data_IF_532369781119
#
_entry.id   IF_532369781119
#
_cell.length_a   1.000
_cell.length_b   1.000
_cell.length_c   1.000
_cell.angle_alpha   90.00
_cell.angle_beta   90.00
_cell.angle_gamma   90.00
#
_symmetry.space_group_name_H-M   'P 1'
#
loop_
_entity.id
_entity.type
_entity.pdbx_description
1 polymer ?
#
# COMPACT_ATOMS: atom_id res chain seq x y z
N UNK A 1 -8.68 -19.45 0.65
CA UNK A 1 -8.97 -18.59 -0.62
C UNK A 1 -10.35 -18.70 -1.32
N UNK A 2 -11.50 -19.27 -0.66
CA UNK A 2 -12.77 -18.79 -1.19
C UNK A 2 -13.41 -17.49 -0.66
N UNK A 3 -13.22 -17.14 0.49
CA UNK A 3 -13.66 -16.06 1.16
C UNK A 3 -12.95 -14.76 0.50
N UNK A 4 -11.65 -14.69 -0.49
CA UNK A 4 -11.16 -14.03 -1.13
C UNK A 4 -12.30 -13.76 -2.61
N UNK A 5 -12.00 -14.97 -2.81
CA UNK A 5 -12.91 -15.11 -4.51
C UNK A 5 -14.40 -14.60 -4.02
N UNK A 6 -15.03 -14.33 -3.29
CA UNK A 6 -16.41 -14.54 -2.83
C UNK A 6 -16.39 -12.79 -2.63
N UNK A 7 -14.83 -12.27 -2.44
CA UNK A 7 -15.61 -10.37 -2.24
C UNK A 7 -15.50 -10.09 -3.50
N UNK A 8 -14.34 -10.85 -4.49
CA UNK A 8 -13.93 -10.29 -5.84
C UNK A 8 -15.46 -10.39 -6.60
N UNK A 9 -16.31 -11.44 -6.02
CA UNK A 9 -17.38 -11.51 -7.09
C UNK A 9 -18.61 -10.50 -6.36
N UNK A 10 -18.71 -9.67 -5.36
CA UNK A 10 -19.91 -8.68 -5.30
C UNK A 10 -19.92 -7.94 -6.06
N UNK A 11 -21.06 -7.22 -6.60
CA UNK A 11 -21.25 -6.12 -7.19
C UNK A 11 -20.68 -4.98 -6.46
N UNK A 12 -20.26 -4.06 -6.94
CA UNK A 12 -20.64 -2.83 -6.95
C UNK A 12 -20.97 -2.02 -5.78
N UNK A 13 -20.46 -1.88 -4.73
CA UNK A 13 -21.79 -0.89 -3.69
C UNK A 13 -20.75 0.38 -2.88
N UNK A 14 -21.07 1.34 -3.28
CA UNK A 14 -20.51 2.53 -3.24
C UNK A 14 -20.54 2.66 -1.36
N UNK A 15 -21.24 1.82 -0.60
CA UNK A 15 -21.46 1.74 0.71
C UNK A 15 -20.43 0.85 1.82
N UNK A 16 -19.86 0.08 0.79
CA UNK A 16 -18.51 -0.84 0.60
C UNK A 16 -17.51 -1.12 -0.42
N UNK A 17 -17.07 0.02 -0.32
CA UNK A 17 -15.95 0.03 -1.84
C UNK A 17 -15.15 -1.39 -1.42
N UNK A 18 -14.68 -1.95 -2.12
CA UNK A 18 -13.74 -2.66 -2.16
C UNK A 18 -12.04 -2.46 -2.35
N UNK A 19 -11.12 -2.49 -1.71
CA UNK A 19 -9.81 -1.62 -1.87
C UNK A 19 -8.94 -3.16 -1.27
N UNK A 20 -7.86 -3.74 -2.90
CA UNK A 20 -6.90 -4.11 -2.37
C UNK A 20 -5.40 -3.05 -2.00
N UNK A 21 -4.80 -3.64 -0.93
CA UNK A 21 -3.54 -3.04 -0.28
C UNK A 21 -2.65 -3.44 -0.74
N UNK A 22 -1.21 -3.30 -1.22
CA UNK A 22 -0.32 -3.97 -1.26
C UNK A 22 0.80 -2.95 -1.49
N UNK A 23 1.97 -4.03 -0.75
CA UNK A 23 3.17 -2.97 -0.43
C UNK A 23 4.57 -3.54 -0.85
N UNK A 24 5.68 -2.70 -1.21
CA UNK A 24 6.97 -3.32 -2.26
C UNK A 24 7.88 -2.24 -1.33
N UNK A 25 8.48 -2.37 -1.07
CA UNK A 25 10.43 -2.15 -1.15
C UNK A 25 11.04 -2.18 -2.48
N UNK A 26 11.41 -0.92 -2.91
CA UNK A 26 12.21 -0.57 -3.97
C UNK A 26 13.55 0.13 -3.66
N UNK A 27 14.79 -0.77 -4.20
CA UNK A 27 15.76 -0.12 -3.51
C UNK A 27 16.72 0.78 -5.01
N UNK A 28 17.07 1.97 -4.44
CA UNK A 28 17.62 3.35 -5.03
C UNK A 28 19.23 2.80 -5.53
N UNK A 29 19.09 2.62 -7.21
CA UNK A 29 20.78 2.28 -7.04
C UNK A 29 21.17 3.38 -7.87
N UNK A 30 22.57 4.00 -7.68
CA UNK A 30 22.96 4.99 -8.89
C UNK A 30 24.66 4.06 -9.50
N UNK A 31 24.48 4.86 -10.67
CA UNK A 31 25.31 4.04 -11.94
C UNK A 31 26.79 5.14 -11.17
N UNK A 32 28.02 4.25 -10.79
CA UNK A 32 29.45 4.55 -10.27
C UNK A 32 30.12 4.64 -11.29
N UNK A 33 29.59 4.70 -12.55
CA UNK A 33 30.40 5.04 -13.78
C UNK A 33 29.14 5.72 -14.73
N UNK A 34 29.72 6.59 -15.82
CA UNK A 34 28.66 6.93 -16.71
C UNK A 34 28.34 5.75 -17.81
N UNK A 35 27.55 5.44 -18.33
CA UNK A 35 27.53 4.42 -19.73
C UNK A 35 28.15 5.36 -20.73
N UNK A 36 28.75 4.06 -21.56
CA UNK A 36 29.26 4.68 -22.96
C UNK A 36 28.22 4.12 -23.84
N UNK A 37 27.54 5.71 -24.61
CA UNK A 37 26.67 5.64 -25.36
C UNK A 37 26.80 5.18 -26.34
N UNK A 38 25.73 3.96 -27.26
CA UNK A 38 25.44 3.92 -28.55
C UNK A 38 26.47 4.48 -29.56
N UNK A 39 27.32 4.03 -30.37
CA UNK A 39 27.83 4.46 -31.80
C UNK A 39 27.52 3.56 -32.64
N UNK A 40 27.57 4.44 -33.66
CA UNK A 40 27.34 3.32 -35.24
C UNK A 40 28.65 2.00 -35.44
N UNK A 41 28.04 1.00 -35.55
CA UNK A 41 29.40 -0.29 -35.24
C UNK A 41 29.98 -0.49 -33.91
N UNK A 42 29.28 0.11 -32.59
CA UNK A 42 29.21 -0.32 -31.13
C UNK A 42 28.20 -0.21 -30.14
N UNK A 43 27.74 -0.91 -29.90
CA UNK A 43 26.51 -1.26 -28.90
C UNK A 43 26.81 -0.53 -27.74
N UNK A 44 25.71 0.28 -27.10
CA UNK A 44 25.73 0.88 -25.83
C UNK A 44 26.60 -0.30 -24.62
N UNK A 45 27.34 0.66 -23.36
CA UNK A 45 28.12 -0.63 -22.79
C UNK A 45 27.39 0.37 -21.24
N UNK A 46 27.39 -0.96 -19.94
CA UNK A 46 27.07 -0.36 -18.97
C UNK A 46 27.89 -1.07 -18.08
N UNK A 47 28.15 -0.38 -16.72
CA UNK A 47 28.90 -1.37 -16.27
C UNK A 47 28.02 -1.89 -15.44
N UNK A 48 28.42 -2.59 -15.03
CA UNK A 48 27.95 -3.69 -13.49
C UNK A 48 27.48 -3.05 -12.00
N UNK A 49 28.98 -2.82 -12.32
CA UNK A 49 28.83 -1.74 -10.68
C UNK A 49 27.95 -0.81 -9.91
N UNK A 50 27.41 -0.81 -8.66
CA UNK A 50 25.98 -0.02 -8.39
C UNK A 50 26.24 0.42 -7.09
N UNK A 51 26.26 1.25 -7.06
CA UNK A 51 26.13 2.34 -5.51
C UNK A 51 24.56 2.03 -4.91
N UNK A 52 24.42 1.56 -3.93
CA UNK A 52 22.85 1.78 -2.86
C UNK A 52 22.51 3.06 -2.45
N UNK A 53 21.68 3.63 -3.14
CA UNK A 53 21.27 5.46 -2.52
C UNK A 53 20.41 4.84 -1.89
N UNK A 54 20.13 4.28 -1.02
CA UNK A 54 19.11 4.24 -0.04
C UNK A 54 17.70 2.78 -0.29
N UNK A 55 16.68 3.51 0.16
CA UNK A 55 15.31 2.11 0.03
C UNK A 55 13.98 3.39 -0.13
N UNK A 56 13.31 3.10 -0.78
CA UNK A 56 11.64 3.55 -0.26
C UNK A 56 10.78 2.35 -0.44
N UNK A 57 9.62 2.68 0.03
CA UNK A 57 8.47 1.61 0.46
C UNK A 57 7.81 2.33 -0.49
N UNK A 58 6.68 1.56 -0.79
CA UNK A 58 5.60 1.96 -1.84
C UNK A 58 4.63 1.31 -1.30
N UNK A 59 3.57 1.99 -0.72
CA UNK A 59 2.17 1.23 -0.77
C UNK A 59 1.52 1.84 -1.59
N UNK A 60 0.52 0.53 -2.67
CA UNK A 60 -0.14 0.41 -3.66
C UNK A 60 -1.49 -0.09 -3.25
N UNK A 61 -2.57 1.09 -3.48
CA UNK A 61 -3.86 0.66 -3.20
C UNK A 61 -4.50 0.68 -4.66
N UNK A 62 -5.87 -0.53 -4.68
CA UNK A 62 -6.65 -0.55 -6.00
C UNK A 62 -7.86 -1.00 -5.17
N UNK A 63 -9.04 -0.03 -5.73
CA UNK A 63 -10.01 -0.31 -6.09
C UNK A 63 -10.74 -0.82 -7.45
N UNK A 64 -10.81 -1.95 -7.46
CA UNK A 64 -11.15 -2.66 -9.02
C UNK A 64 -12.68 -2.35 -9.79
N UNK A 65 -13.58 -2.43 -8.82
CA UNK A 65 -14.77 -1.93 -8.96
C UNK A 65 -15.24 -0.56 -9.19
N UNK A 66 -14.48 0.29 -8.19
CA UNK A 66 -14.18 2.09 -8.51
C UNK A 66 -13.29 2.62 -9.44
N UNK A 67 -12.81 1.43 -10.52
CA UNK A 67 -11.55 1.76 -11.33
C UNK A 67 -10.24 2.97 -10.91
N UNK A 68 -10.50 2.71 -9.37
CA UNK A 68 -9.13 3.98 -8.67
C UNK A 68 -8.46 3.42 -7.84
N UNK A 69 -7.29 3.92 -8.08
CA UNK A 69 -5.72 3.52 -7.92
C UNK A 69 -5.28 5.03 -6.99
N UNK A 70 -4.67 4.10 -6.31
CA UNK A 70 -3.34 4.77 -5.57
C UNK A 70 -2.19 4.89 -5.01
N UNK A 71 -1.21 5.36 -4.71
CA UNK A 71 0.45 5.29 -4.57
C UNK A 71 0.88 6.20 -3.58
N UNK A 72 1.28 5.83 -2.58
CA UNK A 72 2.09 6.48 -1.41
C UNK A 72 3.33 5.73 -1.24
N UNK A 73 4.79 6.54 -1.43
CA UNK A 73 5.59 6.56 -1.11
C UNK A 73 5.80 7.02 0.73
N UNK A 74 6.59 5.94 1.06
CA UNK A 74 7.71 6.58 1.98
C UNK A 74 8.94 5.97 2.49
N UNK A 75 9.38 6.50 3.26
CA UNK A 75 11.22 6.27 3.55
C UNK A 75 11.15 4.77 4.28
N UNK A 76 10.24 4.50 5.08
CA UNK A 76 10.04 3.78 6.01
C UNK A 76 9.06 2.75 6.07
N UNK A 77 8.95 1.70 6.46
CA UNK A 77 8.01 0.40 6.87
C UNK A 77 7.26 0.23 7.43
N UNK A 78 6.84 1.40 8.31
CA UNK A 78 6.42 0.84 9.88
C UNK A 78 4.72 1.05 9.88
N UNK A 79 4.34 0.01 11.05
CA UNK A 79 2.89 -0.09 11.31
C UNK A 79 2.29 1.26 11.65
N UNK A 80 3.18 2.44 11.90
CA UNK A 80 2.59 3.91 11.80
C UNK A 80 2.28 4.25 10.63
N UNK A 81 3.66 4.13 9.61
CA UNK A 81 2.78 4.56 7.83
C UNK A 81 1.88 3.76 7.38
N UNK A 82 2.07 3.00 7.43
CA UNK A 82 0.26 2.07 7.50
C UNK A 82 -0.83 2.46 7.88
N UNK A 83 -0.92 2.89 9.18
CA UNK A 83 -2.13 3.56 9.16
C UNK A 83 -2.50 4.95 9.11
N UNK A 84 -1.04 5.82 9.00
CA UNK A 84 -1.41 6.77 8.24
C UNK A 84 -2.12 6.78 6.39
N UNK A 85 -1.11 5.40 5.89
CA UNK A 85 -2.28 5.38 4.54
C UNK A 85 -3.16 5.04 4.68
N UNK A 86 -3.83 4.09 5.52
CA UNK A 86 -4.95 3.53 5.98
C UNK A 86 -6.10 5.03 6.03
N UNK A 87 -5.48 6.07 7.15
CA UNK A 87 -6.36 6.95 7.47
C UNK A 87 -7.02 8.05 6.34
N UNK A 88 -5.24 8.07 5.30
CA UNK A 88 -5.56 9.21 3.79
C UNK A 88 -6.50 8.26 3.17
N UNK A 89 -6.80 7.18 3.11
CA UNK A 89 -7.71 5.87 2.26
C UNK A 89 -9.08 6.63 2.88
N UNK A 90 -9.56 6.19 3.98
CA UNK A 90 -10.67 6.77 4.57
C UNK A 90 -11.06 7.88 4.67
N UNK A 91 -10.52 8.80 4.88
CA UNK A 91 -10.42 10.31 5.08
C UNK A 91 -11.06 11.15 3.80
N UNK A 92 -9.77 10.84 2.73
CA UNK A 92 -9.94 11.30 1.63
C UNK A 92 -10.73 10.39 0.47
N UNK A 93 -10.02 9.55 0.39
CA UNK A 93 -10.30 8.62 -1.15
C UNK A 93 -12.20 8.25 -0.70
N UNK A 94 -12.42 7.66 0.45
CA UNK A 94 -13.51 6.92 0.31
C UNK A 94 -14.33 7.57 1.93
N UNK A 95 -14.61 8.69 1.86
CA UNK A 95 -15.09 9.71 3.27
C UNK A 95 -16.60 9.27 2.94
N UNK A 96 -17.37 9.07 2.31
CA UNK A 96 -18.69 8.60 2.48
C UNK A 96 -19.24 7.48 2.40
N UNK A 97 -17.75 6.24 2.79
CA UNK A 97 -17.87 4.79 2.39
C UNK A 97 -18.62 4.33 4.04
N UNK A 98 -19.65 3.60 4.49
CA UNK A 98 -19.78 3.06 5.81
C UNK A 98 -18.80 2.54 6.12
N UNK A 99 -18.17 1.57 5.29
CA UNK A 99 -17.75 0.52 5.96
C UNK A 99 -16.58 0.17 4.55
N UNK A 100 -15.22 0.16 4.88
CA UNK A 100 -14.57 -0.15 3.62
C UNK A 100 -13.60 -1.59 3.56
N UNK A 101 -14.21 -2.52 2.15
CA UNK A 101 -14.05 -3.94 2.45
C UNK A 101 -12.16 -4.08 1.74
N UNK A 102 -11.43 -4.51 2.99
CA UNK A 102 -9.59 -4.29 2.75
C UNK A 102 -9.14 -6.09 2.52
N UNK A 103 -8.77 -6.13 1.29
CA UNK A 103 -8.33 -7.11 0.62
C UNK A 103 -6.63 -6.74 0.86
N UNK A 104 -5.97 -7.42 2.00
CA UNK A 104 -4.19 -7.51 1.92
C UNK A 104 -3.64 -8.88 2.29
N UNK A 105 -2.40 -8.75 2.19
CA UNK A 105 -1.76 -9.92 2.49
C UNK A 105 -1.52 -9.88 3.80
N UNK A 106 -0.99 -10.42 4.85
CA UNK A 106 -1.05 -11.29 6.11
C UNK A 106 0.69 -11.22 6.76
N UNK A 107 0.88 -9.39 6.17
CA UNK A 107 2.44 -9.07 7.10
C UNK A 107 1.78 -8.69 8.94
N UNK A 108 2.63 -8.84 9.48
CA UNK A 108 2.74 -8.69 10.74
C UNK A 108 2.57 -7.12 11.33
N UNK A 109 2.74 -6.22 10.48
CA UNK A 109 2.49 -4.68 10.37
C UNK A 109 0.84 -4.35 10.10
N UNK A 110 0.30 -5.09 9.39
CA UNK A 110 -1.66 -5.04 9.12
C UNK A 110 -1.68 -5.55 10.70
N UNK A 111 -1.38 -5.71 11.03
CA UNK A 111 -2.09 -5.78 12.38
C UNK A 111 -3.77 -4.72 13.31
N UNK A 112 -4.49 -4.52 14.04
CA UNK A 112 -5.53 -4.07 14.37
C UNK A 112 -4.75 -3.05 15.37
N UNK A 113 -3.66 -4.13 15.97
CA UNK A 113 -2.92 -3.31 17.04
C UNK A 113 -2.52 -2.06 16.21
N UNK A 114 -1.95 -1.95 15.51
CA UNK A 114 -0.95 -0.87 14.88
C UNK A 114 -1.86 0.83 14.14
N UNK A 115 -3.27 0.33 14.45
CA UNK A 115 -4.10 1.63 13.95
C UNK A 115 -4.46 2.10 15.29
N UNK A 116 -4.32 1.49 16.39
CA UNK A 116 -4.54 1.86 17.78
C UNK A 116 -2.72 2.74 18.04
N UNK A 117 -2.18 2.16 17.74
CA UNK A 117 -0.79 2.88 18.69
C UNK A 117 -0.57 3.88 17.36
N UNK A 118 -0.99 4.19 16.22
CA UNK A 118 -1.34 5.27 15.47
C UNK A 118 -2.01 6.71 15.77
N UNK A 119 -3.55 5.66 16.29
CA UNK A 119 -4.04 6.85 16.40
C UNK A 119 -4.16 7.44 18.21
N UNK A 120 -3.43 6.67 18.20
CA UNK A 120 -3.48 6.71 20.38
C UNK A 120 -2.27 7.66 20.69
N UNK A 121 -1.29 7.74 20.00
CA UNK A 121 0.26 8.59 19.95
C UNK A 121 -0.09 9.74 20.38
N UNK A 122 -0.75 10.78 19.00
CA UNK A 122 -0.86 11.70 18.70
C UNK A 122 -2.50 12.23 19.72
N UNK A 123 -2.00 13.21 20.52
CA UNK A 123 -3.22 13.88 21.36
C UNK A 123 -4.31 13.78 20.83
N UNK A 124 -5.78 13.73 21.56
CA UNK A 124 -7.02 13.75 21.18
C UNK A 124 -6.95 15.04 19.83
N UNK A 125 -7.75 15.05 18.62
CA UNK A 125 -8.49 15.90 18.44
C UNK A 125 -10.16 15.43 18.14
N UNK A 126 -11.04 15.60 19.09
CA UNK A 126 -12.25 16.01 19.27
C UNK A 126 -12.36 15.94 17.44
N UNK A 127 -13.74 15.54 17.14
CA UNK A 127 -14.39 15.72 16.02
C UNK A 127 -13.58 15.06 14.38
N UNK A 128 -14.55 14.15 14.26
CA UNK A 128 -14.95 13.22 13.49
C UNK A 128 -16.17 11.97 13.84
N UNK A 129 -17.41 11.57 13.78
CA UNK A 129 -17.77 10.83 14.14
C UNK A 129 -18.11 9.67 12.81
N UNK A 130 -17.21 9.22 12.51
CA UNK A 130 -17.26 8.54 10.98
C UNK A 130 -16.67 6.89 11.67
N UNK A 131 -17.19 6.29 11.70
CA UNK A 131 -17.06 4.90 12.76
C UNK A 131 -16.19 4.04 11.30
N UNK A 132 -14.61 4.28 11.56
CA UNK A 132 -14.01 3.52 11.07
C UNK A 132 -13.86 1.84 10.92
N UNK A 133 -15.37 0.99 10.12
CA UNK A 133 -15.65 -0.17 10.34
C UNK A 133 -14.90 -0.75 9.30
N UNK A 134 -13.67 -1.22 9.96
CA UNK A 134 -12.98 -2.15 8.56
C UNK A 134 -13.12 -3.80 8.78
N UNK A 135 -13.65 -4.20 7.99
CA UNK A 135 -13.66 -5.44 7.67
C UNK A 135 -12.52 -6.38 6.90
N UNK A 136 -11.50 -6.46 8.41
CA UNK A 136 -9.71 -6.99 7.59
C UNK A 136 -10.70 -8.47 7.32
N UNK A 137 -10.20 -9.12 6.07
CA UNK A 137 -10.04 -10.56 5.67
C UNK A 137 -8.70 -10.67 5.37
N UNK A 138 -8.40 -11.31 6.36
CA UNK A 138 -6.69 -11.50 6.01
C UNK A 138 -6.97 -12.89 6.41
N UNK A 139 -6.59 -13.91 4.64
CA UNK A 139 -6.12 -15.11 4.95
C UNK A 139 -5.60 -15.02 3.46
N UNK A 140 -4.50 -15.18 4.11
CA UNK A 140 -3.47 -15.39 2.77
C UNK A 140 -2.47 -16.45 3.90
N UNK A 141 -2.75 -17.66 3.48
CA UNK A 141 -2.03 -19.00 3.95
C UNK A 141 -0.81 -18.79 2.74
N UNK A 142 0.54 -18.90 3.35
CA UNK A 142 2.15 -19.17 2.70
C UNK A 142 1.65 -20.20 2.57
N UNK A 143 1.96 -21.08 1.01
CA UNK A 143 2.01 -22.32 0.80
C UNK A 143 4.05 -22.09 0.88
N UNK A 144 4.34 -22.63 1.55
CA UNK A 144 5.77 -23.09 1.90
C UNK A 144 6.39 -24.53 0.36
#
# INVERSE_FOLDING_TARGET
MEDVLAVYTRPRDPDYPLVCLDETSKQFLAETRLPIPMKRGRPARCDYEYERNGTANIFMMFAPLEGWRHVKVTDRHTAVDYAHVLKELADRSFANAKTIVLVQDNLNIHSKASLYEACFSGRRSQAAGGALRMALHSKARQLA
#
